data_IF_116614397520
#
_entry.id   IF_116614397520
#
_cell.length_a   1.000
_cell.length_b   1.000
_cell.length_c   1.000
_cell.angle_alpha   90.00
_cell.angle_beta   90.00
_cell.angle_gamma   90.00
#
_symmetry.space_group_name_H-M   'P 1'
#
loop_
_entity.id
_entity.type
_entity.pdbx_description
1 polymer ?
#
# COMPACT_ATOMS: atom_id res chain seq x y z
N UNK A 1 -31.68 -40.26 -49.07
CA UNK A 1 -31.01 -38.90 -49.98
C UNK A 1 -30.34 -37.96 -48.90
N UNK A 2 -29.09 -38.10 -49.79
CA UNK A 2 -27.85 -37.54 -48.68
C UNK A 2 -28.22 -35.84 -49.62
N UNK A 3 -28.41 -35.02 -48.77
CA UNK A 3 -28.83 -33.74 -49.37
C UNK A 3 -27.35 -33.08 -49.99
N UNK A 4 -26.48 -33.25 -50.89
CA UNK A 4 -25.62 -32.69 -51.12
C UNK A 4 -25.33 -30.91 -50.61
N UNK A 5 -24.56 -30.32 -49.96
CA UNK A 5 -24.01 -28.55 -49.67
C UNK A 5 -23.60 -28.31 -51.08
N UNK A 6 -24.47 -27.23 -51.34
CA UNK A 6 -23.73 -26.49 -52.65
C UNK A 6 -23.09 -25.53 -52.32
N UNK A 7 -21.65 -25.03 -52.37
CA UNK A 7 -21.06 -23.90 -52.16
C UNK A 7 -21.08 -23.01 -52.93
N UNK A 8 -21.43 -21.66 -52.80
CA UNK A 8 -20.82 -20.36 -53.14
C UNK A 8 -18.90 -20.66 -53.27
N UNK A 9 -18.76 -19.86 -54.45
CA UNK A 9 -17.21 -19.47 -54.38
C UNK A 9 -16.53 -18.70 -53.36
N UNK A 10 -16.96 -18.22 -52.70
CA UNK A 10 -16.62 -17.27 -51.85
C UNK A 10 -16.84 -17.92 -50.42
N UNK A 11 -18.00 -18.43 -50.46
CA UNK A 11 -17.90 -20.03 -48.96
C UNK A 11 -16.91 -20.65 -49.01
N UNK A 12 -16.46 -21.20 -50.51
CA UNK A 12 -15.87 -22.37 -50.31
C UNK A 12 -13.81 -22.07 -50.30
N UNK A 13 -13.83 -20.48 -50.77
CA UNK A 13 -12.76 -19.91 -50.33
C UNK A 13 -12.38 -19.54 -48.85
N UNK A 14 -13.34 -19.23 -48.16
CA UNK A 14 -13.29 -19.08 -47.23
C UNK A 14 -12.88 -20.36 -45.92
N UNK A 15 -13.56 -21.34 -46.59
CA UNK A 15 -13.92 -22.51 -45.57
C UNK A 15 -12.18 -23.07 -45.83
N UNK A 16 -11.69 -23.02 -46.93
CA UNK A 16 -10.55 -23.42 -47.21
C UNK A 16 -9.26 -22.96 -46.63
N UNK A 17 -9.65 -21.56 -46.18
CA UNK A 17 -8.59 -20.45 -45.56
C UNK A 17 -8.60 -21.05 -44.19
N UNK A 18 -9.83 -21.32 -43.62
CA UNK A 18 -10.19 -21.57 -42.19
C UNK A 18 -9.43 -22.89 -42.07
N UNK A 19 -9.40 -24.16 -43.21
CA UNK A 19 -8.90 -25.57 -42.55
C UNK A 19 -7.33 -25.31 -42.98
N UNK A 20 -7.03 -23.95 -43.87
CA UNK A 20 -5.52 -24.23 -43.95
C UNK A 20 -4.94 -23.27 -42.62
N UNK A 21 -5.85 -23.13 -41.54
CA UNK A 21 -4.96 -21.99 -40.45
C UNK A 21 -4.68 -20.83 -40.95
N UNK A 22 -5.06 -20.10 -42.33
CA UNK A 22 -4.98 -18.90 -42.54
C UNK A 22 -5.86 -17.71 -42.00
N UNK A 23 -6.31 -17.69 -41.47
CA UNK A 23 -7.82 -17.58 -40.61
C UNK A 23 -7.39 -17.24 -39.24
N UNK A 24 -7.23 -16.28 -37.76
CA UNK A 24 -6.96 -15.88 -36.60
C UNK A 24 -8.15 -17.04 -35.77
N UNK A 25 -9.29 -17.22 -36.63
CA UNK A 25 -9.74 -18.14 -34.83
C UNK A 25 -9.61 -19.61 -35.39
N UNK A 26 -8.67 -19.94 -36.45
CA UNK A 26 -9.11 -21.32 -36.16
C UNK A 26 -8.69 -22.48 -35.52
N UNK A 27 -9.19 -22.64 -34.40
CA UNK A 27 -9.35 -23.66 -33.73
C UNK A 27 -9.11 -25.05 -34.60
N UNK A 28 -8.47 -26.18 -33.75
CA UNK A 28 -8.36 -27.57 -34.30
C UNK A 28 -9.62 -27.87 -34.84
N UNK A 29 -10.56 -27.36 -34.02
CA UNK A 29 -12.06 -27.76 -33.85
C UNK A 29 -12.32 -27.24 -34.97
N UNK A 30 -12.23 -25.84 -35.40
CA UNK A 30 -13.01 -24.86 -36.19
C UNK A 30 -12.88 -25.98 -37.60
N UNK A 31 -11.15 -26.01 -37.68
CA UNK A 31 -10.80 -26.51 -38.96
C UNK A 31 -11.49 -28.30 -39.59
N UNK A 32 -11.63 -28.80 -38.20
CA UNK A 32 -12.45 -30.14 -38.35
C UNK A 32 -13.92 -29.93 -38.92
N UNK A 33 -14.49 -28.67 -38.38
CA UNK A 33 -16.12 -28.47 -38.70
C UNK A 33 -15.90 -27.75 -40.39
N UNK A 34 -15.16 -27.36 -40.80
CA UNK A 34 -14.94 -26.69 -42.14
C UNK A 34 -14.29 -27.64 -43.04
N UNK A 35 -13.83 -28.60 -42.66
CA UNK A 35 -13.72 -29.86 -42.98
C UNK A 35 -14.24 -30.67 -43.58
N UNK A 36 -15.42 -31.02 -42.51
CA UNK A 36 -16.54 -31.65 -42.72
C UNK A 36 -17.68 -31.24 -44.04
N UNK A 37 -17.73 -29.85 -43.83
CA UNK A 37 -18.47 -29.16 -44.85
C UNK A 37 -18.17 -29.27 -46.38
N UNK A 38 -16.43 -29.07 -46.18
CA UNK A 38 -15.83 -29.04 -47.78
C UNK A 38 -15.92 -30.45 -48.34
N UNK A 39 -15.91 -31.72 -47.23
CA UNK A 39 -16.10 -32.75 -47.98
C UNK A 39 -17.26 -33.68 -48.29
N UNK A 40 -18.38 -32.91 -47.60
CA UNK A 40 -19.72 -32.86 -47.86
C UNK A 40 -20.27 -32.05 -49.40
N UNK A 41 -19.36 -30.78 -49.87
CA UNK A 41 -20.06 -30.34 -50.74
C UNK A 41 -18.64 -31.22 -51.85
N UNK A 42 -18.08 -32.16 -51.79
CA UNK A 42 -17.27 -32.42 -52.83
C UNK A 42 -18.06 -33.71 -52.67
N UNK A 43 -19.06 -34.17 -52.23
CA UNK A 43 -19.91 -35.28 -52.51
C UNK A 43 -19.73 -36.64 -52.01
N UNK A 44 -18.50 -36.50 -50.98
CA UNK A 44 -18.09 -37.74 -50.40
C UNK A 44 -19.35 -38.50 -48.91
N UNK A 45 -19.31 -39.79 -49.26
CA UNK A 45 -20.66 -40.24 -48.62
C UNK A 45 -20.38 -40.43 -46.92
N UNK A 46 -20.85 -40.22 -46.58
CA UNK A 46 -20.77 -39.61 -44.70
C UNK A 46 -19.68 -41.19 -43.94
N UNK A 47 -20.16 -42.05 -44.59
CA UNK A 47 -19.20 -43.31 -43.98
C UNK A 47 -17.62 -43.08 -44.00
N UNK A 48 -17.29 -42.37 -45.45
CA UNK A 48 -16.39 -41.92 -45.46
C UNK A 48 -15.42 -40.88 -45.06
N UNK A 49 -16.43 -39.53 -44.91
CA UNK A 49 -16.24 -38.77 -43.71
C UNK A 49 -15.65 -38.95 -42.35
N UNK A 50 -16.86 -40.34 -41.65
CA UNK A 50 -16.46 -41.03 -40.26
C UNK A 50 -15.01 -41.48 -40.26
N UNK A 51 -14.74 -42.57 -41.39
CA UNK A 51 -13.77 -43.52 -41.37
C UNK A 51 -12.54 -41.73 -41.17
N UNK A 52 -12.12 -41.10 -42.30
CA UNK A 52 -11.00 -40.13 -42.40
C UNK A 52 -11.25 -39.30 -41.36
N UNK A 53 -12.22 -38.52 -40.81
CA UNK A 53 -11.80 -37.75 -39.76
C UNK A 53 -12.62 -38.04 -38.06
N UNK A 54 -12.28 -39.79 -38.38
CA UNK A 54 -12.70 -40.17 -37.12
C UNK A 54 -13.97 -39.01 -36.15
N UNK A 55 -14.72 -39.05 -36.65
CA UNK A 55 -16.11 -38.93 -36.26
C UNK A 55 -17.46 -38.86 -36.48
N UNK A 56 -18.33 -39.17 -35.51
CA UNK A 56 -19.69 -39.52 -35.48
C UNK A 56 -20.40 -38.74 -36.76
N UNK A 57 -21.19 -39.66 -37.07
CA UNK A 57 -22.87 -39.39 -38.23
C UNK A 57 -23.30 -38.15 -37.67
N UNK A 58 -23.82 -38.46 -36.51
CA UNK A 58 -24.08 -37.13 -35.20
C UNK A 58 -23.39 -35.27 -35.55
N UNK A 59 -22.31 -36.14 -35.21
CA UNK A 59 -21.48 -34.94 -35.82
C UNK A 59 -21.85 -34.00 -36.79
N UNK A 60 -21.36 -34.87 -37.59
CA UNK A 60 -21.70 -34.40 -39.49
C UNK A 60 -23.06 -33.97 -39.81
N UNK A 61 -23.99 -34.87 -38.83
CA UNK A 61 -25.54 -33.92 -39.49
C UNK A 61 -25.80 -32.41 -38.46
N UNK A 62 -25.62 -32.90 -37.50
CA UNK A 62 -24.99 -31.14 -36.25
C UNK A 62 -24.61 -30.05 -36.99
N UNK A 63 -23.37 -30.48 -37.64
CA UNK A 63 -22.66 -29.39 -38.45
C UNK A 63 -23.37 -28.90 -40.07
N UNK A 64 -23.67 -30.01 -40.67
CA UNK A 64 -24.02 -29.70 -41.70
C UNK A 64 -25.80 -28.84 -41.41
N UNK A 65 -26.17 -28.91 -40.14
CA UNK A 65 -27.51 -28.38 -40.28
C UNK A 65 -26.75 -26.71 -39.42
N UNK A 66 -26.18 -27.01 -39.36
CA UNK A 66 -25.80 -25.67 -38.18
C UNK A 66 -24.75 -24.27 -39.78
N UNK A 67 -24.17 -25.24 -40.33
CA UNK A 67 -23.51 -24.19 -41.68
C UNK A 67 -24.65 -24.20 -42.65
N UNK A 68 -26.02 -24.85 -42.48
CA UNK A 68 -27.30 -24.74 -43.48
C UNK A 68 -28.25 -23.60 -42.84
N UNK A 69 -28.14 -23.44 -41.65
CA UNK A 69 -28.72 -22.08 -40.86
C UNK A 69 -27.92 -20.75 -40.86
N UNK A 70 -27.12 -21.02 -40.45
CA UNK A 70 -25.73 -19.71 -39.94
C UNK A 70 -24.93 -19.41 -40.91
N UNK A 71 -24.53 -20.27 -42.15
CA UNK A 71 -23.36 -20.18 -43.22
C UNK A 71 -22.26 -20.44 -41.79
N UNK A 72 -20.84 -19.85 -42.78
CA UNK A 72 -20.00 -20.05 -42.46
C UNK A 72 -19.34 -19.57 -40.96
N UNK A 73 -20.41 -18.77 -40.30
CA UNK A 73 -20.41 -18.54 -39.68
C UNK A 73 -21.05 -19.38 -37.92
N UNK A 74 -21.65 -19.94 -38.78
CA UNK A 74 -22.39 -21.06 -37.58
C UNK A 74 -21.34 -21.95 -37.27
N UNK A 75 -20.28 -22.26 -38.06
CA UNK A 75 -19.09 -23.08 -37.82
C UNK A 75 -18.40 -22.38 -37.04
N UNK A 76 -18.05 -21.21 -36.88
CA UNK A 76 -16.75 -20.77 -36.11
C UNK A 76 -17.64 -20.85 -34.60
N UNK A 77 -16.38 -20.46 -33.23
CA UNK A 77 -17.08 -20.81 -31.72
C UNK A 77 -17.41 -19.72 -31.45
N UNK A 78 -18.59 -19.80 -30.88
CA UNK A 78 -19.08 -18.96 -29.67
C UNK A 78 -18.15 -19.28 -28.73
N UNK A 79 -17.26 -18.42 -27.96
CA UNK A 79 -17.17 -18.83 -26.83
C UNK A 79 -18.02 -18.71 -25.75
N UNK A 80 -18.63 -20.15 -25.05
CA UNK A 80 -19.47 -20.34 -25.06
C UNK A 80 -18.93 -20.16 -23.48
N UNK A 81 -18.47 -18.77 -22.56
CA UNK A 81 -17.98 -18.61 -22.04
C UNK A 81 -18.85 -19.50 -21.05
N UNK A 82 -18.05 -19.64 -19.88
CA UNK A 82 -18.88 -20.48 -18.36
C UNK A 82 -19.96 -19.27 -17.97
N UNK A 83 -21.14 -19.77 -17.83
CA UNK A 83 -21.83 -18.95 -16.98
C UNK A 83 -21.08 -18.22 -15.46
N UNK A 84 -21.04 -17.29 -15.95
CA UNK A 84 -20.41 -16.40 -15.11
C UNK A 84 -21.39 -16.38 -13.60
N UNK A 85 -20.59 -16.80 -12.00
CA UNK A 85 -21.77 -16.85 -11.27
C UNK A 85 -21.91 -14.93 -11.18
N UNK A 86 -23.44 -15.49 -10.53
CA UNK A 86 -24.43 -13.94 -10.79
C UNK A 86 -23.25 -12.90 -10.16
N UNK A 87 -23.60 -11.63 -10.77
CA UNK A 87 -22.63 -10.46 -10.11
C UNK A 87 -23.18 -10.17 -8.42
N UNK A 88 -24.54 -10.20 -8.11
CA UNK A 88 -24.59 -10.28 -6.51
C UNK A 88 -23.93 -10.98 -5.59
N UNK A 89 -23.75 -12.23 -5.85
CA UNK A 89 -22.64 -12.62 -5.10
C UNK A 89 -21.55 -11.68 -4.81
N UNK A 90 -20.26 -11.05 -5.89
CA UNK A 90 -19.62 -10.19 -5.71
C UNK A 90 -19.65 -9.06 -4.66
N UNK A 91 -20.86 -8.45 -5.20
CA UNK A 91 -21.66 -7.30 -4.15
C UNK A 91 -21.77 -7.38 -2.74
N UNK A 92 -22.67 -8.80 -2.46
CA UNK A 92 -22.51 -9.18 -1.20
C UNK A 92 -21.40 -9.04 0.01
N UNK A 93 -20.36 -9.87 -0.57
CA UNK A 93 -18.97 -10.03 -0.66
C UNK A 93 -18.15 -8.61 -0.08
N UNK A 94 -18.51 -7.60 -1.20
CA UNK A 94 -17.96 -6.01 -0.93
C UNK A 94 -19.10 -5.54 0.55
N UNK A 95 -19.99 -5.62 0.13
CA UNK A 95 -20.60 -5.20 1.52
C UNK A 95 -20.42 -6.02 3.04
N UNK A 96 -20.08 -7.35 2.92
CA UNK A 96 -19.56 -7.68 4.08
C UNK A 96 -18.13 -6.95 4.45
N UNK A 97 -17.26 -6.69 3.78
CA UNK A 97 -15.84 -6.15 3.84
C UNK A 97 -15.91 -5.28 4.00
N UNK A 98 -16.82 -4.26 3.44
CA UNK A 98 -17.05 -2.64 4.00
C UNK A 98 -17.33 -2.64 4.98
N UNK A 99 -18.75 -3.19 5.57
CA UNK A 99 -19.78 -2.90 6.97
C UNK A 99 -19.66 -3.50 7.75
N UNK A 100 -19.27 -5.06 7.83
CA UNK A 100 -19.20 -5.84 8.38
C UNK A 100 -17.67 -6.89 8.93
N UNK A 101 -17.95 -7.73 10.41
CA UNK A 101 -16.29 -8.48 10.47
C UNK A 101 -16.77 -9.58 10.73
N UNK A 102 -15.41 -10.70 10.78
CA UNK A 102 -16.15 -12.16 10.52
C UNK A 102 -17.07 -12.40 11.66
N UNK A 103 -16.72 -11.79 12.68
CA UNK A 103 -17.48 -11.86 14.22
C UNK A 103 -19.41 -11.99 14.02
N UNK A 104 -19.76 -10.94 13.30
CA UNK A 104 -20.81 -10.49 12.85
C UNK A 104 -21.70 -12.12 12.14
N UNK A 105 -20.61 -12.90 11.44
CA UNK A 105 -21.02 -14.15 11.40
C UNK A 105 -20.74 -15.31 12.04
N UNK A 106 -20.34 -15.42 13.27
CA UNK A 106 -19.73 -16.16 14.35
C UNK A 106 -18.24 -17.14 14.83
N UNK A 107 -17.90 -16.17 13.45
CA UNK A 107 -16.00 -16.10 13.01
C UNK A 107 -15.07 -15.23 14.24
N UNK A 108 -14.57 -16.44 14.89
CA UNK A 108 -13.76 -15.35 15.54
C UNK A 108 -12.10 -15.18 15.09
N UNK A 109 -12.24 -14.22 13.95
CA UNK A 109 -11.40 -13.51 13.28
C UNK A 109 -11.56 -11.75 13.65
N UNK A 110 -10.68 -11.34 13.80
CA UNK A 110 -10.60 -9.74 13.33
C UNK A 110 -10.45 -8.89 11.73
N UNK A 111 -10.30 -9.90 11.12
CA UNK A 111 -10.47 -9.69 9.56
C UNK A 111 -10.57 -10.34 8.73
N UNK A 112 -11.35 -9.80 7.26
CA UNK A 112 -11.02 -10.81 6.17
C UNK A 112 -10.28 -11.33 6.23
N UNK A 113 -10.54 -12.67 5.12
CA UNK A 113 -9.60 -13.06 4.13
C UNK A 113 -10.79 -14.05 3.24
N UNK A 114 -10.14 -13.98 1.66
CA UNK A 114 -10.85 -14.80 0.92
C UNK A 114 -11.46 -16.14 1.19
N UNK A 115 -10.56 -16.98 1.70
CA UNK A 115 -11.35 -17.82 2.34
C UNK A 115 -11.93 -18.23 3.29
N UNK A 116 -12.22 -17.00 4.08
CA UNK A 116 -13.73 -16.90 5.34
C UNK A 116 -14.32 -16.69 4.70
N UNK A 117 -14.70 -15.42 3.42
CA UNK A 117 -15.60 -14.71 3.17
C UNK A 117 -16.21 -16.01 2.24
N UNK A 118 -15.30 -17.09 1.16
CA UNK A 118 -16.24 -18.28 0.68
C UNK A 118 -16.45 -18.91 1.64
N UNK A 119 -15.94 -19.44 2.91
CA UNK A 119 -16.77 -20.20 3.93
C UNK A 119 -18.26 -19.99 4.07
N UNK A 120 -18.34 -18.31 4.77
CA UNK A 120 -19.65 -17.64 4.83
C UNK A 120 -20.57 -17.74 3.51
N UNK A 121 -20.39 -17.09 2.79
CA UNK A 121 -20.88 -17.56 1.05
C UNK A 121 -21.49 -18.73 1.26
N UNK A 122 -20.65 -19.94 1.53
CA UNK A 122 -21.18 -21.29 1.82
C UNK A 122 -22.23 -21.44 2.94
N UNK A 123 -21.96 -21.13 3.83
CA UNK A 123 -23.19 -21.57 5.17
C UNK A 123 -24.10 -20.59 5.09
N UNK A 124 -23.72 -19.31 4.86
CA UNK A 124 -24.76 -18.40 4.60
C UNK A 124 -25.95 -18.53 3.53
N UNK A 125 -25.30 -18.80 2.26
CA UNK A 125 -26.46 -19.31 0.88
C UNK A 125 -26.29 -20.26 -0.16
N UNK A 126 -25.23 -20.92 0.57
CA UNK A 126 -25.07 -22.65 0.02
C UNK A 126 -24.25 -22.25 -1.10
N UNK A 127 -23.82 -21.27 -1.87
CA UNK A 127 -22.89 -20.69 -2.68
C UNK A 127 -21.42 -21.43 -2.70
N UNK A 128 -20.86 -22.50 -3.64
CA UNK A 128 -19.44 -22.65 -3.50
C UNK A 128 -19.05 -21.79 -4.39
N UNK A 129 -17.79 -21.23 -4.12
CA UNK A 129 -16.86 -20.31 -4.90
C UNK A 129 -15.59 -20.80 -4.04
N UNK A 130 -14.18 -20.19 -4.81
CA UNK A 130 -13.08 -20.57 -4.69
C UNK A 130 -12.83 -19.42 -4.01
N UNK A 131 -11.68 -19.03 -2.86
CA UNK A 131 -10.90 -18.45 -2.73
C UNK A 131 -10.71 -17.22 -3.65
N UNK A 132 -10.03 -17.82 -4.64
CA UNK A 132 -9.68 -17.26 -5.79
C UNK A 132 -10.64 -16.20 -6.52
N UNK A 133 -11.74 -17.07 -6.64
CA UNK A 133 -13.12 -16.38 -7.19
C UNK A 133 -13.31 -14.91 -6.49
N UNK A 134 -13.31 -15.09 -4.85
CA UNK A 134 -13.78 -14.01 -4.11
C UNK A 134 -12.77 -12.96 -4.25
N UNK A 135 -11.70 -13.14 -4.45
CA UNK A 135 -9.97 -12.40 -4.66
C UNK A 135 -10.62 -11.77 -6.13
N UNK A 136 -10.68 -11.88 -7.27
CA UNK A 136 -11.46 -11.47 -8.15
C UNK A 136 -12.64 -10.60 -8.03
N UNK A 137 -13.44 -10.99 -7.71
CA UNK A 137 -14.53 -9.94 -7.35
C UNK A 137 -13.86 -8.89 -6.68
N UNK A 138 -13.38 -8.96 -5.44
CA UNK A 138 -13.04 -7.85 -4.34
C UNK A 138 -12.24 -6.97 -5.77
N UNK A 139 -11.21 -7.60 -6.29
CA UNK A 139 -10.11 -6.80 -7.26
C UNK A 139 -11.26 -5.87 -8.12
N UNK A 140 -12.06 -6.47 -8.69
CA UNK A 140 -13.04 -5.95 -9.97
C UNK A 140 -13.99 -4.58 -8.94
N UNK A 141 -14.34 -4.68 -8.04
CA UNK A 141 -14.30 -3.39 -6.95
C UNK A 141 -13.46 -2.67 -6.71
N UNK A 142 -12.52 -2.80 -6.96
CA UNK A 142 -11.13 -2.09 -6.79
C UNK A 142 -10.81 -1.86 -5.02
N UNK A 143 -10.92 -3.18 -4.49
CA UNK A 143 -10.49 -3.41 -2.91
C UNK A 143 -9.32 -4.09 -3.41
N UNK A 144 -8.40 -3.54 -2.22
CA UNK A 144 -6.67 -3.83 -2.44
C UNK A 144 -6.08 -4.61 -1.09
N UNK A 145 -5.68 -5.82 -0.98
CA UNK A 145 -5.33 -6.18 0.25
C UNK A 145 -3.94 -5.15 0.28
N UNK A 146 -4.44 -4.35 1.49
CA UNK A 146 -3.04 -3.61 2.18
C UNK A 146 -3.17 -3.30 3.62
N UNK A 147 -1.76 -3.00 3.92
CA UNK A 147 -1.75 -2.75 5.80
C UNK A 147 -2.33 -1.50 5.61
N UNK A 148 -3.07 -1.13 6.78
CA UNK A 148 -3.95 -0.44 7.12
C UNK A 148 -3.10 0.82 8.11
N UNK A 149 -3.57 1.83 8.04
CA UNK A 149 -2.88 2.88 8.58
C UNK A 149 -2.95 2.97 9.88
N UNK A 150 -2.23 3.08 11.06
CA UNK A 150 -2.84 3.00 12.54
C UNK A 150 -3.46 4.79 12.62
N UNK A 151 -4.95 5.08 13.18
CA UNK A 151 -5.44 6.29 13.18
C UNK A 151 -5.97 6.05 14.91
N UNK A 152 -4.51 6.81 15.52
CA UNK A 152 -5.58 6.78 16.91
C UNK A 152 -5.96 8.20 16.93
N UNK A 153 -7.60 7.49 17.60
CA UNK A 153 -8.71 8.39 18.09
C UNK A 153 -8.87 8.68 19.75
N UNK A 154 -9.33 9.30 19.90
CA UNK A 154 -10.33 10.15 19.11
C UNK A 154 -9.31 11.54 18.62
N UNK A 155 -9.86 12.29 17.67
CA UNK A 155 -8.95 13.21 17.31
C UNK A 155 -9.16 14.70 17.72
N UNK A 156 -8.64 14.80 17.98
CA UNK A 156 -8.21 16.68 18.75
C UNK A 156 -9.09 17.39 18.64
N UNK A 157 -10.03 17.75 19.28
CA UNK A 157 -11.60 18.59 19.29
C UNK A 157 -10.55 19.85 18.79
N UNK A 158 -9.75 20.39 19.17
CA UNK A 158 -8.93 21.69 18.56
C UNK A 158 -8.03 21.63 17.98
N UNK A 159 -8.52 20.53 17.35
CA UNK A 159 -6.84 20.17 15.97
C UNK A 159 -6.75 21.65 15.03
N UNK A 160 -7.74 21.63 14.61
CA UNK A 160 -8.08 22.97 13.42
C UNK A 160 -7.26 24.25 14.08
N UNK A 161 -7.59 24.60 15.59
CA UNK A 161 -7.08 25.81 15.66
C UNK A 161 -6.27 26.00 16.56
N UNK A 162 -5.58 24.65 17.08
CA UNK A 162 -3.92 24.78 17.20
C UNK A 162 -2.93 24.57 15.77
N UNK A 163 -3.70 23.96 15.00
CA UNK A 163 -2.67 24.21 13.56
C UNK A 163 -2.60 25.58 13.11
N UNK A 164 -3.51 26.31 13.33
CA UNK A 164 -3.88 27.54 13.06
C UNK A 164 -2.77 28.15 13.69
N UNK A 165 -2.85 28.71 14.98
CA UNK A 165 -1.89 29.32 15.55
C UNK A 165 -0.43 28.72 15.75
N UNK A 166 0.06 27.82 15.22
CA UNK A 166 1.25 27.33 15.19
C UNK A 166 1.64 28.10 13.26
N UNK A 167 0.33 27.81 12.90
CA UNK A 167 0.54 28.46 11.41
C UNK A 167 1.04 30.19 11.34
N UNK A 168 0.10 30.74 12.08
CA UNK A 168 0.06 31.86 12.10
C UNK A 168 1.54 32.68 13.28
N UNK A 169 1.86 31.99 13.69
CA UNK A 169 3.36 32.11 14.71
C UNK A 169 4.49 31.68 13.49
N UNK A 170 4.25 30.72 12.81
CA UNK A 170 5.44 30.60 11.67
C UNK A 170 5.35 31.59 10.44
N UNK A 171 4.01 32.11 10.08
CA UNK A 171 4.27 33.01 9.27
C UNK A 171 4.74 34.34 9.81
N UNK A 172 4.35 34.96 10.59
CA UNK A 172 4.25 36.09 11.74
C UNK A 172 5.79 35.85 12.30
N UNK A 173 6.88 34.64 11.74
CA UNK A 173 8.03 34.74 13.21
C UNK A 173 8.59 35.70 12.80
N UNK A 174 9.52 36.66 13.95
CA UNK A 174 10.11 37.31 13.67
C UNK A 174 11.97 37.50 12.93
N UNK A 175 12.43 38.27 12.87
CA UNK A 175 13.45 37.56 11.95
C UNK A 175 15.20 37.28 13.38
N UNK A 176 14.40 37.89 14.60
CA UNK A 176 15.20 37.51 15.71
C UNK A 176 14.77 36.61 16.44
N UNK A 177 13.82 35.75 16.27
CA UNK A 177 13.42 34.38 16.93
C UNK A 177 13.37 33.24 15.73
N UNK A 178 13.66 32.27 16.88
CA UNK A 178 13.84 31.13 15.99
C UNK A 178 12.71 30.10 16.13
N UNK A 179 12.12 29.12 15.57
CA UNK A 179 11.20 28.08 15.37
C UNK A 179 11.95 26.68 14.99
N UNK A 180 11.78 25.41 15.98
CA UNK A 180 11.94 24.09 15.74
C UNK A 180 11.16 23.52 15.72
N UNK A 181 10.67 22.38 15.25
CA UNK A 181 10.12 21.13 15.69
C UNK A 181 10.73 19.89 16.03
N UNK A 182 10.36 19.57 17.31
CA UNK A 182 10.61 18.66 18.17
C UNK A 182 9.58 17.58 18.44
N UNK A 183 10.68 16.40 18.39
CA UNK A 183 10.29 15.21 18.67
C UNK A 183 11.67 14.29 19.33
N UNK A 184 11.15 12.76 19.94
CA UNK A 184 12.34 11.58 20.02
C UNK A 184 11.95 10.75 19.20
N UNK A 185 13.52 9.90 18.63
CA UNK A 185 13.35 8.72 18.05
C UNK A 185 14.52 7.91 18.91
N UNK A 186 13.76 6.72 18.78
CA UNK A 186 14.19 5.46 19.80
C UNK A 186 15.33 4.73 18.43
N UNK A 187 16.41 4.68 19.10
CA UNK A 187 17.70 3.45 18.06
C UNK A 187 17.55 2.43 19.32
N UNK A 188 17.21 1.20 18.36
CA UNK A 188 17.00 0.14 19.02
C UNK A 188 17.99 -1.33 18.31
N UNK A 189 18.64 -1.54 19.36
CA UNK A 189 20.02 -2.78 19.02
C UNK A 189 19.36 -4.04 18.05
N UNK A 190 17.83 -4.35 18.52
CA UNK A 190 17.31 -5.45 17.59
C UNK A 190 16.95 -4.53 16.11
N UNK A 191 17.20 -4.69 15.26
CA UNK A 191 17.17 -4.19 13.79
C UNK A 191 15.53 -4.02 13.62
N UNK A 192 14.86 -2.80 13.34
CA UNK A 192 13.32 -3.71 12.36
C UNK A 192 13.71 -3.69 11.17
N UNK A 193 13.07 -5.01 10.89
CA UNK A 193 13.02 -5.34 9.65
C UNK A 193 12.46 -4.80 8.22
N UNK A 194 13.18 -4.48 7.40
CA UNK A 194 12.78 -3.80 6.17
C UNK A 194 12.68 -4.95 4.96
N UNK A 195 12.60 -4.24 3.42
CA UNK A 195 12.73 -5.08 2.57
C UNK A 195 14.58 -4.78 2.19
N UNK A 196 15.14 -5.78 1.18
CA UNK A 196 16.49 -5.42 0.90
C UNK A 196 16.35 -6.62 -0.23
N UNK A 197 17.45 -6.20 -1.00
CA UNK A 197 17.97 -7.13 -1.97
C UNK A 197 18.31 -8.29 -1.80
N UNK A 198 17.82 -9.78 -2.20
CA UNK A 198 18.38 -10.65 -2.43
C UNK A 198 18.25 -11.37 -3.29
N UNK A 199 18.76 -12.73 -3.46
CA UNK A 199 18.66 -13.57 -4.25
C UNK A 199 17.27 -14.36 -4.92
N UNK A 200 16.53 -14.49 -5.64
CA UNK A 200 15.88 -15.10 -6.06
C UNK A 200 15.74 -16.67 -5.11
N UNK A 201 14.94 -17.25 -4.29
CA UNK A 201 14.86 -18.67 -4.02
C UNK A 201 15.38 -18.41 -2.48
N UNK A 202 16.37 -17.14 -2.71
CA UNK A 202 16.79 -17.27 -0.90
C UNK A 202 15.81 -16.28 -0.14
N UNK A 203 16.54 -16.83 1.07
CA UNK A 203 16.06 -15.92 2.65
C UNK A 203 17.03 -15.31 2.84
N UNK A 204 17.37 -13.78 2.74
CA UNK A 204 18.75 -12.94 3.78
C UNK A 204 17.80 -13.43 5.12
N UNK A 205 19.10 -13.32 6.01
CA UNK A 205 19.03 -13.36 7.59
C UNK A 205 19.70 -12.15 8.23
N UNK A 206 19.11 -11.51 8.78
CA UNK A 206 19.49 -10.20 9.79
C UNK A 206 20.07 -10.86 10.83
N UNK A 207 20.82 -10.84 11.33
CA UNK A 207 21.07 -11.19 12.70
C UNK A 207 20.41 -10.08 13.80
N UNK A 208 20.38 -10.59 14.74
CA UNK A 208 19.57 -9.91 15.91
C UNK A 208 19.98 -10.29 17.12
N UNK A 209 21.00 -9.03 18.15
CA UNK A 209 21.44 -9.60 19.65
C UNK A 209 20.27 -10.11 20.33
N UNK A 210 19.01 -9.94 20.41
CA UNK A 210 18.13 -10.33 20.81
C UNK A 210 17.99 -9.68 22.53
N UNK A 211 18.66 -8.57 22.58
CA UNK A 211 18.73 -7.92 24.25
C UNK A 211 18.12 -6.62 23.54
N UNK A 212 17.16 -5.93 24.25
CA UNK A 212 16.53 -4.86 24.31
C UNK A 212 17.16 -3.82 24.42
N UNK A 213 18.56 -3.57 24.29
CA UNK A 213 19.36 -2.11 24.47
C UNK A 213 18.65 -1.28 23.58
N UNK A 214 18.48 0.03 23.49
CA UNK A 214 17.99 1.24 23.37
C UNK A 214 18.79 2.77 23.61
N UNK A 215 18.79 3.22 22.96
CA UNK A 215 19.00 4.81 23.21
C UNK A 215 17.84 5.68 22.28
N UNK A 216 18.23 6.76 22.77
CA UNK A 216 17.22 7.65 22.49
C UNK A 216 17.69 9.10 22.32
N UNK A 217 17.01 9.91 21.09
CA UNK A 217 17.61 10.90 20.40
C UNK A 217 16.70 12.19 20.44
N UNK A 218 16.46 13.00 21.44
CA UNK A 218 15.86 14.11 21.55
C UNK A 218 16.14 15.28 19.88
N UNK A 219 15.24 15.39 19.15
CA UNK A 219 15.52 16.05 18.00
C UNK A 219 15.15 17.47 17.53
N UNK A 220 15.47 18.81 16.93
CA UNK A 220 14.63 19.43 16.96
C UNK A 220 15.13 19.90 15.76
N UNK A 221 14.16 20.33 14.36
CA UNK A 221 14.41 20.76 13.10
C UNK A 221 14.13 22.10 13.15
N UNK A 222 15.09 23.13 12.95
CA UNK A 222 14.65 24.65 12.04
C UNK A 222 13.99 24.80 11.32
N UNK A 223 12.88 25.22 11.75
CA UNK A 223 11.84 25.82 10.49
C UNK A 223 12.07 26.73 9.56
N UNK A 224 13.49 27.63 9.44
CA UNK A 224 13.54 28.18 8.70
C UNK A 224 15.26 27.63 7.88
N UNK A 225 16.24 27.14 8.75
CA UNK A 225 17.31 26.71 8.13
C UNK A 225 17.34 25.11 7.32
N UNK A 226 16.29 24.66 8.20
CA UNK A 226 16.19 22.68 8.29
C UNK A 226 17.18 22.25 9.02
N UNK A 227 17.94 22.96 9.90
CA UNK A 227 19.21 22.57 10.87
C UNK A 227 18.47 21.81 11.80
N UNK A 228 19.42 20.62 11.97
CA UNK A 228 19.42 19.77 13.57
C UNK A 228 20.05 19.64 14.47
N UNK A 229 19.35 20.27 15.53
CA UNK A 229 19.95 20.20 16.81
C UNK A 229 19.56 18.39 17.23
N UNK A 230 20.45 18.17 17.58
CA UNK A 230 20.48 16.54 18.21
C UNK A 230 20.50 16.33 19.72
N UNK A 231 20.38 15.41 20.74
CA UNK A 231 20.54 15.24 22.33
C UNK A 231 20.36 14.03 22.26
N UNK A 232 21.45 13.27 22.77
CA UNK A 232 21.56 11.71 23.13
C UNK A 232 20.91 11.97 24.58
N UNK A 233 20.31 10.33 24.51
CA UNK A 233 19.75 10.03 26.37
C UNK A 233 19.31 8.50 26.24
N UNK A 234 20.11 8.00 27.24
CA UNK A 234 19.39 6.42 27.79
C UNK A 234 18.22 6.50 28.16
N UNK A 235 17.17 7.16 28.11
CA UNK A 235 15.86 7.48 28.54
C UNK A 235 15.05 8.45 28.15
N UNK A 236 14.27 8.27 27.46
CA UNK A 236 12.87 8.88 27.02
C UNK A 236 12.12 9.76 28.41
N UNK A 237 12.11 10.73 28.59
CA UNK A 237 11.73 11.68 29.97
C UNK A 237 12.44 12.34 30.05
N UNK A 238 11.72 13.36 30.98
CA UNK A 238 12.10 14.82 31.04
C UNK A 238 12.97 15.37 31.05
N UNK A 239 14.00 14.62 31.76
CA UNK A 239 15.66 15.01 31.87
C UNK A 239 16.17 15.03 30.74
N UNK A 240 16.27 14.16 29.48
CA UNK A 240 16.14 14.44 28.17
C UNK A 240 15.91 15.91 27.36
N UNK A 241 14.78 15.60 27.50
CA UNK A 241 13.94 17.01 27.20
C UNK A 241 14.54 18.34 27.54
N UNK A 242 14.99 18.49 29.32
CA UNK A 242 15.46 19.55 29.34
C UNK A 242 16.59 19.82 29.22
N UNK A 243 17.85 18.64 29.00
CA UNK A 243 18.70 18.95 27.94
C UNK A 243 18.81 19.29 26.81
N UNK A 244 17.76 18.77 25.99
CA UNK A 244 18.06 19.20 24.87
C UNK A 244 17.35 20.52 24.52
N UNK A 245 16.47 21.43 25.56
CA UNK A 245 16.08 22.22 25.26
C UNK A 245 16.89 23.27 25.62
N UNK A 246 18.19 23.24 26.79
CA UNK A 246 19.78 23.75 26.82
C UNK A 246 20.75 23.80 25.71
N UNK A 247 20.55 22.74 25.04
CA UNK A 247 21.50 22.47 23.63
C UNK A 247 21.02 23.54 22.45
N UNK A 248 19.60 23.62 22.44
CA UNK A 248 19.11 24.49 21.54
C UNK A 248 19.34 25.97 22.22
N UNK A 249 19.10 26.12 23.37
CA UNK A 249 19.48 27.59 23.71
C UNK A 249 20.91 27.82 23.84
N UNK A 250 21.72 27.07 23.70
CA UNK A 250 22.89 27.55 23.12
C UNK A 250 23.25 27.36 21.55
N UNK A 251 22.89 26.27 20.92
CA UNK A 251 22.62 26.85 19.78
C UNK A 251 22.25 27.62 18.98
N UNK A 252 20.66 28.16 19.54
CA UNK A 252 20.50 29.16 18.91
C UNK A 252 20.30 30.44 19.69
N UNK A 253 21.44 30.83 20.32
CA UNK A 253 22.31 31.53 21.07
C UNK A 253 21.55 33.34 20.81
N UNK A 254 21.90 33.43 19.12
CA UNK A 254 21.80 34.84 18.96
C UNK A 254 20.44 35.26 18.34
N UNK A 255 19.30 34.22 18.82
CA UNK A 255 18.00 34.48 18.47
C UNK A 255 16.83 34.98 20.14
N UNK A 256 16.61 35.74 20.01
CA UNK A 256 16.13 36.31 21.05
C UNK A 256 14.79 35.65 22.26
N UNK A 257 14.03 34.97 21.14
CA UNK A 257 13.06 33.52 21.30
C UNK A 257 13.42 32.74 20.76
N UNK A 258 13.39 31.20 21.04
CA UNK A 258 13.03 30.21 20.30
C UNK A 258 11.86 29.10 20.86
N UNK A 259 10.81 29.41 19.79
CA UNK A 259 9.57 28.60 20.05
C UNK A 259 10.02 27.46 19.66
N UNK A 260 9.34 26.33 20.33
CA UNK A 260 9.94 24.82 20.45
C UNK A 260 7.97 24.35 20.21
N UNK A 261 8.13 24.22 18.68
CA UNK A 261 6.96 22.86 18.66
C UNK A 261 7.18 21.83 18.63
N UNK A 262 6.07 20.98 19.78
CA UNK A 262 6.28 19.50 20.43
C UNK A 262 5.29 18.64 20.09
N UNK A 263 5.07 17.60 20.92
CA UNK A 263 4.07 16.96 20.87
C UNK A 263 3.34 17.05 22.40
N UNK A 264 2.00 16.59 22.68
CA UNK A 264 1.76 16.94 24.30
C UNK A 264 2.25 15.74 25.29
N UNK A 265 3.31 15.17 24.80
CA UNK A 265 3.80 13.90 25.53
C UNK A 265 4.03 14.24 27.27
N UNK A 266 3.40 14.13 28.21
CA UNK A 266 3.21 14.61 29.45
C UNK A 266 4.67 14.85 29.91
N UNK A 267 5.73 14.26 29.88
CA UNK A 267 6.89 14.80 30.36
C UNK A 267 7.64 16.39 29.38
N UNK A 268 6.77 16.61 28.78
CA UNK A 268 7.04 17.56 27.42
C UNK A 268 6.29 19.43 28.51
N UNK A 269 5.06 18.69 29.06
CA UNK A 269 4.29 19.48 29.16
C UNK A 269 4.58 20.25 30.78
N UNK A 270 4.42 21.64 31.17
CA UNK A 270 4.49 22.06 32.23
C UNK A 270 3.59 21.41 33.49
N UNK A 271 2.01 21.02 32.98
CA UNK A 271 1.43 20.25 34.28
C UNK A 271 2.01 19.11 34.43
N UNK A 272 2.68 18.26 33.68
CA UNK A 272 2.89 17.30 33.67
C UNK A 272 4.46 16.58 34.31
N UNK A 273 5.73 17.71 34.30
CA UNK A 273 6.59 17.47 34.51
C UNK A 273 7.21 18.68 35.58
N UNK A 274 8.06 18.34 36.46
CA UNK A 274 8.57 19.47 37.72
C UNK A 274 9.48 20.34 36.85
N UNK A 275 10.37 18.97 36.48
CA UNK A 275 11.58 19.53 35.74
C UNK A 275 11.33 20.65 34.53
N UNK A 276 10.64 20.23 33.76
CA UNK A 276 10.47 21.73 32.80
C UNK A 276 9.57 22.20 33.33
N UNK A 277 8.59 22.44 34.55
CA UNK A 277 8.01 23.65 35.04
C UNK A 277 9.24 24.49 35.29
N UNK A 278 10.43 24.17 36.25
CA UNK A 278 11.47 24.29 37.07
C UNK A 278 12.37 25.05 35.97
N UNK A 279 12.37 24.42 34.76
CA UNK A 279 13.25 25.12 33.38
C UNK A 279 12.62 26.52 33.10
N UNK A 280 11.56 26.37 32.68
CA UNK A 280 10.84 27.45 31.66
C UNK A 280 10.77 28.47 32.88
N UNK A 281 10.71 28.17 34.07
CA UNK A 281 10.27 29.47 35.03
C UNK A 281 11.95 30.67 35.31
N UNK A 282 12.70 29.71 34.96
CA UNK A 282 13.90 30.32 34.80
C UNK A 282 14.70 30.40 33.36
N UNK A 283 14.03 30.28 32.19
CA UNK A 283 14.30 30.62 30.81
C UNK A 283 13.02 31.00 29.62
N UNK A 284 11.68 30.60 30.29
CA UNK A 284 10.60 31.36 29.76
C UNK A 284 10.49 32.68 28.92
N UNK A 285 11.55 33.64 28.83
CA UNK A 285 11.80 35.09 28.61
C UNK A 285 12.43 34.36 26.86
N UNK A 286 13.49 33.03 27.07
CA UNK A 286 13.91 32.52 25.78
C UNK A 286 13.35 31.53 25.33
N UNK A 287 12.86 30.80 26.03
CA UNK A 287 12.59 29.27 25.04
C UNK A 287 10.64 29.23 25.44
N UNK A 288 9.58 29.40 24.48
CA UNK A 288 8.34 28.91 24.45
C UNK A 288 7.86 27.95 23.61
N UNK A 289 7.25 26.83 24.65
CA UNK A 289 6.65 25.95 24.06
C UNK A 289 4.99 25.75 23.61
N UNK A 290 5.24 24.97 22.42
CA UNK A 290 3.69 25.17 21.74
C UNK A 290 3.55 23.25 21.10
N UNK A 291 2.17 23.50 21.45
CA UNK A 291 2.35 22.04 21.33
C UNK A 291 1.11 21.89 20.36
N UNK A 292 1.62 20.71 19.75
CA UNK A 292 0.47 20.10 18.63
C UNK A 292 -0.90 19.16 19.00
N UNK A 293 -1.26 19.34 18.01
CA UNK A 293 -2.61 18.05 18.22
C UNK A 293 -2.37 16.96 18.86
N UNK A 294 -3.17 16.64 19.70
CA UNK A 294 -2.68 14.64 20.36
C UNK A 294 -2.71 14.14 18.99
N UNK A 295 -2.35 13.08 18.81
CA UNK A 295 -2.34 11.83 17.81
C UNK A 295 -2.01 12.25 17.06
N UNK A 296 -1.22 13.16 16.68
CA UNK A 296 -1.10 14.02 15.32
C UNK A 296 0.36 14.12 14.61
N UNK A 297 0.72 12.58 14.26
CA UNK A 297 2.25 12.84 13.93
C UNK A 297 2.79 13.49 12.48
N UNK A 298 1.88 13.12 11.47
CA UNK A 298 2.04 14.09 10.76
C UNK A 298 2.07 15.06 10.65
N UNK A 299 1.98 16.15 11.49
CA UNK A 299 1.88 17.49 11.54
C UNK A 299 2.94 18.00 12.23
N UNK A 300 3.87 16.84 12.77
CA UNK A 300 5.24 17.39 12.89
C UNK A 300 6.46 16.56 11.64
N UNK A 301 7.08 18.01 10.78
CA UNK A 301 7.90 17.40 10.26
C UNK A 301 9.02 16.63 9.88
N UNK A 302 9.58 16.71 11.18
CA UNK A 302 11.05 16.22 11.97
C UNK A 302 10.48 14.61 11.82
N UNK A 303 9.44 13.75 12.21
CA UNK A 303 8.81 12.60 11.91
C UNK A 303 9.54 11.94 10.50
N UNK A 304 9.75 12.73 9.67
CA UNK A 304 10.14 12.43 8.07
C UNK A 304 11.67 12.44 8.03
N UNK A 305 12.42 13.09 9.12
CA UNK A 305 14.03 12.88 9.68
C UNK A 305 13.87 11.40 10.44
N UNK A 306 13.15 11.31 10.80
CA UNK A 306 13.25 10.00 11.85
C UNK A 306 13.10 8.70 10.59
N UNK A 307 11.62 9.04 9.37
CA UNK A 307 11.46 8.09 8.70
C UNK A 307 12.84 7.74 7.59
N UNK A 308 13.63 8.93 7.47
CA UNK A 308 14.65 8.17 6.70
C UNK A 308 15.70 8.00 7.57
N UNK A 309 15.96 8.49 8.77
CA UNK A 309 16.62 7.51 9.21
C UNK A 309 16.36 6.09 9.71
N UNK A 310 15.37 5.44 9.86
CA UNK A 310 15.20 4.79 9.93
C UNK A 310 15.11 3.45 8.54
N UNK A 311 14.94 3.70 7.35
CA UNK A 311 14.65 3.48 5.98
C UNK A 311 16.44 3.53 5.53
N UNK A 312 17.37 4.32 6.29
CA UNK A 312 19.23 4.08 5.64
C UNK A 312 20.00 3.47 6.69
N UNK A 313 19.64 3.69 8.26
CA UNK A 313 20.19 3.46 8.84
C UNK A 313 19.70 2.34 10.16
N UNK A 314 18.66 2.70 10.46
CA UNK A 314 18.35 1.69 11.61
C UNK A 314 17.54 0.49 11.00
N UNK A 315 17.11 0.00 9.95
CA UNK A 315 16.56 -1.26 8.88
C UNK A 315 17.72 -1.56 8.60
N UNK A 316 17.30 -3.32 8.74
CA UNK A 316 18.49 -4.05 8.73
C UNK A 316 20.02 -3.93 9.16
N UNK A 317 20.04 -3.39 10.42
CA UNK A 317 21.75 -2.60 10.58
C UNK A 317 22.16 -4.10 11.41
N UNK A 318 23.56 -4.11 11.44
CA UNK A 318 24.47 -5.43 11.76
C UNK A 318 25.30 -5.19 12.36
N UNK A 319 25.34 -3.80 13.04
CA UNK A 319 25.67 -3.05 14.79
C UNK A 319 26.30 -4.05 15.77
N UNK A 320 27.18 -3.86 16.25
CA UNK A 320 27.65 -5.05 17.40
C UNK A 320 27.09 -4.71 18.64
N UNK A 321 27.10 -3.55 19.06
CA UNK A 321 26.41 -2.61 20.29
C UNK A 321 25.83 -1.42 19.74
N UNK A 322 24.90 -0.92 20.74
CA UNK A 322 24.02 0.29 20.67
C UNK A 322 24.91 1.20 20.61
N UNK A 323 25.92 1.75 21.04
CA UNK A 323 27.46 3.19 20.32
C UNK A 323 27.49 2.46 19.38
N UNK A 324 27.97 1.60 18.11
CA UNK A 324 28.12 2.14 17.19
C UNK A 324 26.57 2.43 16.34
N UNK A 325 25.96 1.45 16.68
CA UNK A 325 24.53 2.58 16.09
C UNK A 325 24.52 3.63 16.27
N UNK A 326 24.69 4.63 17.45
CA UNK A 326 24.47 5.54 18.06
C UNK A 326 25.55 6.74 17.29
N UNK A 327 26.74 5.80 16.87
CA UNK A 327 27.71 6.53 16.03
C UNK A 327 27.45 6.70 14.49
N UNK A 328 26.74 5.32 14.07
CA UNK A 328 26.37 5.43 12.86
C UNK A 328 25.43 6.38 12.63
N UNK A 329 24.39 6.55 13.67
CA UNK A 329 23.26 7.74 13.25
C UNK A 329 23.87 8.98 13.00
N UNK A 330 24.53 9.48 14.60
CA UNK A 330 25.28 10.67 14.75
C UNK A 330 25.79 11.05 13.22
N UNK A 331 27.06 10.33 12.27
CA UNK A 331 27.83 10.71 11.01
C UNK A 331 26.64 11.08 10.15
N UNK A 332 25.88 9.88 10.28
CA UNK A 332 24.82 10.34 9.05
C UNK A 332 23.88 11.60 8.86
N UNK A 333 23.32 12.07 10.88
CA UNK A 333 22.75 13.12 10.42
C UNK A 333 23.47 14.34 10.32
N UNK A 334 25.18 14.51 10.51
CA UNK A 334 26.05 15.32 10.74
C UNK A 334 26.60 15.38 9.18
N UNK A 335 26.58 14.01 8.21
CA UNK A 335 26.48 14.49 6.70
C UNK A 335 25.31 14.80 5.78
N UNK A 336 23.97 14.68 6.48
CA UNK A 336 22.80 15.21 5.80
C UNK A 336 22.93 16.52 5.87
N UNK A 337 23.13 17.16 6.85
CA UNK A 337 23.44 18.71 7.34
C UNK A 337 21.81 18.98 7.38
N UNK A 338 21.34 20.32 6.42
CA UNK A 338 20.27 20.84 6.59
C UNK A 338 18.89 19.74 5.87
N UNK A 339 17.92 19.70 6.64
CA UNK A 339 16.59 18.69 6.02
C UNK A 339 15.73 19.77 5.37
N UNK A 340 15.27 19.29 4.24
CA UNK A 340 14.29 20.52 3.74
C UNK A 340 13.01 19.77 3.97
N UNK A 341 11.94 20.41 4.41
CA UNK A 341 10.60 20.31 4.48
C UNK A 341 9.76 20.25 3.37
N UNK A 342 9.68 18.86 2.84
CA UNK A 342 9.22 19.11 1.15
C UNK A 342 7.66 18.34 1.48
N UNK A 343 6.51 18.40 1.27
CA UNK A 343 5.61 18.40 1.15
C UNK A 343 4.67 18.46 2.30
N UNK A 344 5.41 18.77 3.44
CA UNK A 344 4.37 19.32 4.17
C UNK A 344 3.34 20.40 4.40
N UNK A 345 2.60 20.55 5.30
CA UNK A 345 1.47 21.39 5.24
C UNK A 345 2.03 22.61 5.45
N UNK A 346 3.46 23.17 5.71
CA UNK A 346 4.07 24.29 5.89
C UNK A 346 4.74 24.35 4.92
N UNK A 347 5.10 23.47 3.84
CA UNK A 347 6.04 24.11 2.68
C UNK A 347 5.38 25.62 2.13
N UNK A 348 4.39 25.56 2.03
CA UNK A 348 3.52 26.70 1.50
C UNK A 348 3.63 27.93 1.86
N UNK A 349 3.96 28.05 3.58
CA UNK A 349 4.23 29.07 4.09
C UNK A 349 5.89 29.56 4.17
N UNK A 350 6.91 28.74 4.17
CA UNK A 350 7.90 28.56 4.10
C UNK A 350 8.58 29.60 2.60
N UNK A 351 7.52 28.81 1.85
CA UNK A 351 7.87 29.46 -0.13
C UNK A 351 7.41 31.20 0.17
N UNK A 352 6.32 31.38 1.53
CA UNK A 352 6.02 32.38 1.28
C UNK A 352 6.57 33.83 1.88
N UNK A 353 7.90 32.68 3.29
CA UNK A 353 8.26 33.73 3.67
C UNK A 353 9.81 34.09 3.56
N UNK A 354 10.85 33.39 2.52
CA UNK A 354 11.70 33.58 1.77
C UNK A 354 11.86 34.32 0.49
#
# INVERSE_FOLDING_TARGET
>A
MDGSIVLGCGQRKRLLGIYRGKEADGSAEVRLRAHIILLLADGHAWSVICGVLFCSAATIARWKQRFQSDGVEGLLEERRGRRGMPAVWGWIVVTWVEHCTPRDFGYIRSRWCCATLALVLWNTHSVRVSAETVRRWLARENLVWRRPRPVLGPADEKRTLKLRKIRELLRDLPQDEAAVFQDEVDLNLNPDLGCMWMRRGEQARVVTPGTNVKRYLAGSMSWRSGELVVTQGTRRNAELFVRHLEDLRTRFRRYKVIHVICDNARFHTIEGSKAVKAYLAQHGDRIRLHYLPAYSPQDNPIERVWWHLHEQITRNHRCADIEELVKLTMAWLDERGAFKIEGSMYERLRKAAA
#
